data_IF_839060223086
#
_entry.id   IF_839060223086
#
_cell.length_a   1.000
_cell.length_b   1.000
_cell.length_c   1.000
_cell.angle_alpha   90.00
_cell.angle_beta   90.00
_cell.angle_gamma   90.00
#
_symmetry.space_group_name_H-M   'P 1'
#
loop_
_entity.id
_entity.type
_entity.pdbx_description
1 polymer ?
#
# COMPACT_ATOMS: atom_id res chain seq x y z
N UNK A 1 -14.60 8.49 6.83
CA UNK A 1 -15.41 8.05 8.29
C UNK A 1 -15.82 7.13 8.52
N UNK A 2 -16.73 5.92 7.55
CA UNK A 2 -16.73 4.42 7.63
C UNK A 2 -15.26 4.20 7.41
N UNK A 3 -14.20 4.16 6.30
CA UNK A 3 -13.44 3.75 6.42
C UNK A 3 -12.44 4.14 7.74
N UNK A 4 -12.44 4.34 8.65
CA UNK A 4 -11.97 4.76 9.47
C UNK A 4 -12.14 4.03 11.01
N UNK A 5 -13.66 3.82 10.86
CA UNK A 5 -14.33 3.12 12.06
C UNK A 5 -14.12 1.61 11.81
N UNK A 6 -14.28 1.26 10.16
CA UNK A 6 -13.50 0.02 10.26
C UNK A 6 -12.12 -0.59 10.07
N UNK A 7 -11.33 0.75 10.07
CA UNK A 7 -10.10 0.40 10.71
C UNK A 7 -9.64 0.66 11.93
N UNK A 8 -10.10 1.18 12.70
CA UNK A 8 -10.17 1.27 14.29
C UNK A 8 -10.91 -0.17 14.96
N UNK A 9 -11.81 0.04 14.51
CA UNK A 9 -12.69 -1.02 15.46
C UNK A 9 -12.60 -2.99 14.98
N UNK A 10 -12.24 -2.78 14.06
CA UNK A 10 -12.80 -3.65 13.18
C UNK A 10 -14.01 -3.73 11.89
N UNK A 11 -14.33 -4.89 10.72
CA UNK A 11 -15.23 -4.95 10.25
C UNK A 11 -16.08 -5.36 11.27
N UNK A 12 -16.27 -6.61 12.02
CA UNK A 12 -16.86 -7.12 13.17
C UNK A 12 -17.43 -6.00 14.22
N UNK A 13 -16.37 -5.28 14.57
CA UNK A 13 -16.78 -4.86 15.47
C UNK A 13 -17.45 -3.42 15.08
N UNK A 14 -17.75 -2.98 13.58
CA UNK A 14 -18.28 -1.75 13.85
C UNK A 14 -20.02 -2.45 13.03
N UNK A 15 -21.07 -1.46 13.48
CA UNK A 15 -22.14 -1.02 13.17
C UNK A 15 -22.87 -0.11 12.02
N UNK A 16 -24.04 -0.58 11.14
CA UNK A 16 -24.16 0.33 10.21
C UNK A 16 -24.60 1.88 10.62
N UNK A 17 -25.55 1.85 12.08
CA UNK A 17 -26.04 2.36 13.48
C UNK A 17 -25.01 3.35 13.46
N UNK A 18 -23.55 2.72 13.46
CA UNK A 18 -22.26 3.84 14.32
C UNK A 18 -22.24 4.52 13.41
N UNK A 19 -22.15 4.18 12.22
CA UNK A 19 -21.45 4.76 10.64
C UNK A 19 -22.50 5.88 11.11
N UNK A 20 -23.87 5.51 10.06
CA UNK A 20 -24.68 6.62 10.16
C UNK A 20 -24.62 7.60 11.11
N UNK A 21 -24.62 7.42 12.46
CA UNK A 21 -24.20 8.00 13.45
C UNK A 21 -23.11 9.21 13.54
N UNK A 22 -21.84 8.62 13.10
CA UNK A 22 -20.63 9.02 13.12
C UNK A 22 -20.68 10.25 12.01
N UNK A 23 -21.63 9.57 10.67
CA UNK A 23 -21.45 10.68 9.37
C UNK A 23 -22.93 11.32 9.66
N UNK A 24 -23.42 11.96 10.94
CA UNK A 24 -24.36 12.52 11.01
C UNK A 24 -25.62 12.51 10.03
N UNK A 25 -25.95 11.32 9.66
CA UNK A 25 -27.32 10.74 9.11
C UNK A 25 -27.79 10.14 9.72
N UNK A 26 -29.42 10.07 9.40
CA UNK A 26 -30.28 9.07 9.82
C UNK A 26 -29.68 7.56 9.12
N UNK A 27 -29.95 6.82 10.35
CA UNK A 27 -29.58 5.39 9.76
C UNK A 27 -30.60 4.76 8.66
N UNK A 28 -32.04 5.29 8.32
CA UNK A 28 -32.37 4.97 7.26
C UNK A 28 -31.90 5.02 5.87
N UNK A 29 -31.56 6.47 5.97
CA UNK A 29 -30.54 6.95 4.77
C UNK A 29 -29.48 5.97 4.45
N UNK A 30 -28.64 5.78 4.98
CA UNK A 30 -27.34 4.79 5.04
C UNK A 30 -28.17 3.29 4.64
N UNK A 31 -29.30 2.64 5.09
CA UNK A 31 -30.05 1.74 4.70
C UNK A 31 -30.76 1.69 3.57
N UNK A 32 -30.85 3.12 2.95
CA UNK A 32 -31.21 2.94 1.65
C UNK A 32 -30.16 2.76 0.63
N UNK A 33 -28.91 3.18 0.74
CA UNK A 33 -28.01 3.29 0.15
C UNK A 33 -27.50 2.00 0.40
N UNK A 34 -27.28 1.43 1.28
CA UNK A 34 -26.08 0.01 1.86
C UNK A 34 -26.91 -0.62 2.51
N UNK A 35 -27.53 -1.71 1.94
CA UNK A 35 -28.63 -2.28 2.85
C UNK A 35 -27.66 -3.47 4.20
N UNK A 36 -26.94 -4.05 3.76
CA UNK A 36 -25.66 -4.60 4.25
C UNK A 36 -24.30 -3.54 4.75
N UNK A 37 -23.67 -4.06 6.04
CA UNK A 37 -22.13 -3.53 6.24
C UNK A 37 -21.42 -4.20 4.89
N UNK A 38 -21.51 -5.67 4.61
CA UNK A 38 -21.32 -5.81 3.47
C UNK A 38 -20.79 -5.18 2.22
N UNK A 39 -22.05 -4.51 2.11
CA UNK A 39 -21.96 -3.57 0.50
C UNK A 39 -21.35 -2.51 0.59
N UNK A 40 -21.15 -1.73 2.16
CA UNK A 40 -20.77 -0.68 1.96
C UNK A 40 -19.13 -0.67 1.90
N UNK A 41 -18.65 -2.28 2.92
CA UNK A 41 -16.59 -2.49 2.95
C UNK A 41 -16.19 -3.67 1.19
N UNK A 42 -17.58 -3.57 0.45
CA UNK A 42 -17.45 -3.40 -1.11
C UNK A 42 -17.53 -2.14 -2.03
N UNK A 43 -18.12 -1.22 -1.65
CA UNK A 43 -18.39 -0.06 -2.11
C UNK A 43 -17.00 0.89 -1.61
N UNK A 44 -15.98 0.50 -0.26
CA UNK A 44 -14.77 0.81 -0.20
C UNK A 44 -13.88 -0.09 -0.47
N UNK A 45 -13.99 -0.98 -1.10
CA UNK A 45 -12.90 -1.98 -2.15
C UNK A 45 -12.98 -1.41 -3.48
N UNK A 46 -14.22 -1.21 -4.24
CA UNK A 46 -14.11 -0.54 -5.39
C UNK A 46 -13.27 1.03 -5.11
N UNK A 47 -13.84 1.88 -4.26
CA UNK A 47 -12.99 3.25 -3.84
C UNK A 47 -10.84 2.71 -4.16
N UNK A 48 -10.94 1.74 -3.18
CA UNK A 48 -9.33 1.79 -3.33
C UNK A 48 -8.89 0.97 -4.76
N UNK A 49 -9.66 0.31 -5.03
CA UNK A 49 -9.58 -0.22 -6.20
C UNK A 49 -9.13 1.22 -7.54
N UNK A 50 -10.08 2.05 -7.66
CA UNK A 50 -10.37 2.81 -8.87
C UNK A 50 -8.58 3.72 -8.20
N UNK A 51 -8.40 4.12 -6.66
CA UNK A 51 -7.00 4.70 -6.51
C UNK A 51 -6.04 4.05 -6.75
N UNK A 52 -5.55 2.43 -6.76
CA UNK A 52 -4.56 1.98 -7.01
C UNK A 52 -4.35 2.43 -8.75
N UNK A 53 -5.06 1.59 -9.09
CA UNK A 53 -5.42 1.63 -10.85
C UNK A 53 -5.32 3.33 -11.44
N UNK A 54 -5.25 4.34 -10.10
CA UNK A 54 -5.04 5.72 -11.07
C UNK A 54 -3.99 5.68 -10.46
N UNK A 55 -2.85 5.43 -9.85
CA UNK A 55 -1.63 5.33 -8.76
C UNK A 55 -1.23 4.58 -10.32
N UNK A 56 -1.55 3.27 -10.26
CA UNK A 56 -0.47 2.09 -11.41
C UNK A 56 0.03 3.48 -12.68
N UNK A 57 -1.11 3.89 -13.29
CA UNK A 57 -1.56 4.52 -14.62
C UNK A 57 -0.54 6.06 -14.55
N UNK A 58 -0.66 6.54 -13.24
CA UNK A 58 0.18 7.53 -13.30
C UNK A 58 1.68 7.54 -13.17
N UNK A 59 2.54 6.22 -13.61
CA UNK A 59 4.01 5.98 -13.28
C UNK A 59 4.24 4.86 -14.64
N UNK A 60 5.22 5.27 -15.37
CA UNK A 60 6.36 6.88 -15.61
C UNK A 60 5.55 7.86 -15.69
N UNK A 61 5.81 8.57 -14.59
CA UNK A 61 5.22 10.57 -14.75
C UNK A 61 6.12 11.21 -15.42
N UNK A 62 6.92 10.58 -16.25
CA UNK A 62 8.05 11.48 -16.91
C UNK A 62 8.92 12.30 -15.99
N UNK A 63 8.99 11.97 -14.73
CA UNK A 63 9.87 12.77 -14.31
C UNK A 63 11.03 11.63 -13.91
N UNK A 64 12.05 11.85 -13.10
CA UNK A 64 13.15 10.70 -12.61
C UNK A 64 12.49 9.34 -12.33
N UNK A 65 13.25 8.24 -13.10
CA UNK A 65 12.40 7.01 -12.87
C UNK A 65 13.07 6.36 -10.82
N UNK A 66 14.12 7.52 -10.55
CA UNK A 66 14.17 7.14 -8.89
C UNK A 66 13.25 8.05 -8.12
N UNK A 67 12.27 9.07 -8.83
CA UNK A 67 11.46 9.74 -7.96
C UNK A 67 10.38 8.96 -7.98
N UNK A 68 10.05 8.67 -9.46
CA UNK A 68 8.78 7.80 -9.86
C UNK A 68 8.82 6.81 -8.79
N UNK A 69 9.99 5.65 -8.89
CA UNK A 69 9.90 5.24 -7.83
C UNK A 69 9.57 5.06 -6.36
N UNK A 70 10.09 5.88 -5.99
CA UNK A 70 9.95 6.38 -4.80
C UNK A 70 8.61 6.74 -4.19
N UNK A 71 8.19 7.60 -5.04
CA UNK A 71 6.82 8.10 -5.17
C UNK A 71 5.54 6.75 -5.20
N UNK A 72 5.89 6.00 -6.30
CA UNK A 72 4.81 5.27 -6.16
C UNK A 72 4.76 3.85 -5.12
N UNK A 73 5.94 3.94 -4.34
CA UNK A 73 5.96 2.77 -3.05
C UNK A 73 5.74 3.42 -1.73
N UNK A 74 6.01 5.28 -1.81
CA UNK A 74 4.96 5.47 -0.95
C UNK A 74 3.46 5.60 -0.15
N UNK A 75 3.22 6.21 -1.82
CA UNK A 75 1.95 5.95 -1.96
C UNK A 75 0.94 5.04 -1.99
N UNK A 76 1.72 3.73 -2.56
CA UNK A 76 1.15 2.43 -1.92
C UNK A 76 0.83 1.96 -0.40
N UNK A 77 2.16 2.36 -0.39
CA UNK A 77 2.45 2.12 1.70
C UNK A 77 1.12 2.86 2.18
N UNK A 78 0.99 3.67 2.12
CA UNK A 78 -0.20 5.05 2.45
C UNK A 78 -1.42 4.01 2.47
N UNK A 79 -1.74 4.15 0.95
CA UNK A 79 -3.03 3.53 0.40
C UNK A 79 -3.02 2.25 1.26
N UNK A 80 -2.43 1.13 1.16
CA UNK A 80 -2.65 0.07 1.87
C UNK A 80 -3.06 0.44 3.98
N UNK A 81 -2.18 1.16 4.05
CA UNK A 81 -2.87 1.31 5.81
C UNK A 81 -3.81 2.38 5.66
N UNK A 82 -4.67 3.00 4.77
CA UNK A 82 -5.58 3.91 4.99
C UNK A 82 -6.54 2.90 4.42
N UNK A 83 -6.79 1.72 3.99
CA UNK A 83 -7.84 0.45 3.92
C UNK A 83 -7.40 -1.10 4.13
N UNK A 84 -6.56 -0.49 5.39
CA UNK A 84 -5.66 -1.51 6.13
C UNK A 84 -6.92 -2.93 6.66
N UNK A 85 -8.28 -2.13 7.20
CA UNK A 85 -9.25 -3.21 7.22
C UNK A 85 -9.40 -4.57 6.29
N UNK A 86 -9.53 -3.71 5.19
CA UNK A 86 -9.97 -4.83 3.79
C UNK A 86 -8.69 -5.89 3.69
N UNK A 87 -7.40 -5.96 4.25
CA UNK A 87 -6.89 -6.68 4.16
C UNK A 87 -6.74 -7.28 5.44
N UNK A 88 -6.84 -7.28 7.04
CA UNK A 88 -6.94 -7.31 8.12
C UNK A 88 -8.40 -8.51 7.99
N UNK A 89 -9.18 -8.01 7.78
CA UNK A 89 -10.98 -8.73 7.70
C UNK A 89 -11.36 -9.55 6.96
N UNK A 90 -10.39 -10.09 5.90
CA UNK A 90 -10.75 -10.79 4.90
C UNK A 90 -11.70 -11.90 4.87
N UNK A 91 -11.03 -12.63 6.18
CA UNK A 91 -11.92 -13.46 6.54
C UNK A 91 -12.75 -13.85 6.82
N UNK A 92 -13.41 -12.48 7.64
CA UNK A 92 -15.19 -12.03 8.19
C UNK A 92 -15.44 -11.91 6.83
N UNK A 93 -15.22 -11.30 5.50
CA UNK A 93 -15.91 -11.09 4.43
C UNK A 93 -16.29 -12.75 3.45
N UNK A 94 -15.62 -13.23 4.06
CA UNK A 94 -15.67 -15.10 3.34
C UNK A 94 -16.62 -15.61 4.06
N UNK A 95 -16.95 -15.27 5.51
CA UNK A 95 -18.18 -15.80 6.19
C UNK A 95 -19.83 -15.18 6.25
N UNK A 96 -19.45 -13.84 5.60
CA UNK A 96 -20.45 -13.30 5.10
C UNK A 96 -20.81 -13.35 3.39
N UNK A 97 -20.46 -14.74 2.96
CA UNK A 97 -21.07 -15.23 1.69
C UNK A 97 -19.79 -14.48 0.35
N UNK A 98 -18.88 -13.94 0.55
CA UNK A 98 -17.88 -12.98 -0.31
C UNK A 98 -16.58 -14.43 -0.49
N UNK A 99 -16.85 -14.80 -1.84
CA UNK A 99 -15.53 -15.49 -1.90
C UNK A 99 -14.32 -14.29 -2.33
N UNK A 100 -13.24 -14.00 -1.75
CA UNK A 100 -12.13 -13.10 -1.95
C UNK A 100 -11.17 -13.95 -2.95
N UNK A 101 -11.40 -13.72 -4.33
CA UNK A 101 -10.65 -14.18 -5.08
C UNK A 101 -9.23 -13.24 -4.73
N UNK A 102 -7.90 -13.80 -5.60
CA UNK A 102 -6.91 -13.18 -5.27
C UNK A 102 -7.44 -12.30 -6.68
N UNK A 103 -7.27 -10.56 -6.00
CA UNK A 103 -7.33 -9.61 -6.44
C UNK A 103 -6.35 -9.59 -8.09
N UNK A 104 -6.89 -9.49 -9.15
CA UNK A 104 -6.41 -8.98 -10.47
C UNK A 104 -5.44 -7.75 -10.22
N UNK A 105 -6.42 -6.92 -9.43
CA UNK A 105 -5.24 -5.29 -9.81
C UNK A 105 -4.30 -5.72 -8.23
N UNK A 106 -4.34 -6.63 -7.22
CA UNK A 106 -2.76 -6.45 -6.70
C UNK A 106 -1.97 -7.51 -7.44
N UNK A 107 -2.15 -8.43 -8.16
CA UNK A 107 -1.40 -9.01 -9.35
C UNK A 107 -0.80 -7.59 -10.33
N UNK A 108 -1.43 -6.72 -10.64
CA UNK A 108 -1.29 -5.83 -11.55
C UNK A 108 -0.19 -4.90 -10.81
N UNK A 109 -0.49 -5.04 -9.16
CA UNK A 109 0.64 -3.82 -8.60
C UNK A 109 1.80 -4.38 -8.36
N UNK A 110 1.93 -5.77 -8.41
CA UNK A 110 3.79 -6.38 -8.37
C UNK A 110 3.63 -6.31 -9.60
N UNK A 111 3.24 -6.67 -10.82
CA UNK A 111 4.03 -6.40 -12.21
C UNK A 111 4.26 -4.71 -12.76
N UNK A 112 3.44 -3.77 -11.79
CA UNK A 112 3.87 -2.15 -11.60
C UNK A 112 5.37 -2.27 -10.79
N UNK A 113 5.69 -2.85 -9.61
CA UNK A 113 6.64 -2.63 -9.06
C UNK A 113 8.50 -3.01 -10.03
N UNK A 114 7.34 -4.89 -10.35
CA UNK A 114 8.42 -5.28 -11.87
C UNK A 114 9.07 -4.67 -12.80
N UNK A 115 7.71 -3.79 -13.36
CA UNK A 115 8.35 -2.88 -14.63
C UNK A 115 8.98 -1.60 -14.31
N UNK A 116 8.52 -0.91 -12.79
CA UNK A 116 9.50 -0.27 -12.65
C UNK A 116 10.95 -0.60 -12.22
N UNK A 117 11.42 -1.69 -11.40
CA UNK A 117 12.36 -2.08 -11.25
C UNK A 117 13.34 -2.65 -12.58
N UNK A 118 12.31 -2.66 -13.06
CA UNK A 118 13.09 -3.22 -14.96
C UNK A 118 13.46 -2.06 -16.05
N UNK A 119 12.72 -0.69 -15.72
CA UNK A 119 13.63 0.81 -15.87
C UNK A 119 14.80 1.14 -15.53
N UNK A 120 14.83 1.23 -13.97
CA UNK A 120 15.77 1.26 -12.91
C UNK A 120 17.21 0.25 -13.85
N UNK A 121 16.94 -0.66 -14.16
CA UNK A 121 18.15 -1.68 -14.67
C UNK A 121 18.06 -1.16 -16.10
N UNK A 122 17.37 -0.91 -16.95
CA UNK A 122 17.86 -0.29 -18.21
C UNK A 122 18.23 0.72 -17.96
N UNK A 123 18.19 1.46 -16.93
CA UNK A 123 18.86 3.14 -16.65
C UNK A 123 20.18 2.69 -16.46
N UNK A 124 20.94 1.41 -16.01
CA UNK A 124 21.85 0.84 -15.68
C UNK A 124 22.24 1.63 -14.06
N UNK A 125 21.51 1.49 -13.19
CA UNK A 125 21.37 1.71 -11.87
C UNK A 125 21.61 0.74 -11.10
N UNK A 126 21.59 -0.48 -11.36
CA UNK A 126 21.45 -1.82 -10.39
C UNK A 126 23.23 -2.23 -11.08
N UNK A 127 23.64 -2.45 -10.22
CA UNK A 127 25.60 -2.92 -10.02
C UNK A 127 25.41 -4.29 -11.22
N UNK A 128 26.38 -4.65 -11.88
CA UNK A 128 26.31 -5.66 -12.47
C UNK A 128 26.75 -6.84 -11.37
N UNK A 129 26.26 -7.69 -11.42
CA UNK A 129 26.07 -8.43 -10.06
C UNK A 129 24.88 -9.76 -10.40
N UNK A 130 26.13 -11.26 -11.30
CA UNK A 130 24.94 -11.86 -11.84
C UNK A 130 24.03 -12.68 -10.96
N UNK A 131 24.21 -12.64 -9.46
CA UNK A 131 23.76 -13.25 -8.40
C UNK A 131 22.19 -12.41 -8.23
N UNK A 132 22.12 -11.23 -8.75
CA UNK A 132 21.22 -10.45 -8.63
C UNK A 132 20.09 -10.80 -9.28
N UNK A 133 18.80 -11.58 -8.71
CA UNK A 133 17.69 -11.81 -9.49
C UNK A 133 16.57 -10.85 -9.13
N UNK A 134 16.50 -9.75 -10.11
CA UNK A 134 15.62 -8.60 -10.28
C UNK A 134 14.01 -9.65 -10.05
N UNK A 135 13.37 -10.41 -10.63
CA UNK A 135 12.21 -10.96 -9.87
C UNK A 135 12.00 -11.30 -8.51
N UNK A 136 13.42 -11.82 -7.99
CA UNK A 136 13.09 -12.04 -6.50
C UNK A 136 13.43 -10.62 -5.76
N UNK A 137 14.32 -9.96 -5.86
CA UNK A 137 14.29 -8.84 -5.28
C UNK A 137 12.80 -7.95 -5.39
N UNK A 138 12.30 -7.71 -6.87
CA UNK A 138 10.74 -7.46 -6.26
C UNK A 138 9.86 -7.99 -5.63
N UNK A 139 9.74 -9.41 -5.79
CA UNK A 139 8.96 -9.91 -4.54
C UNK A 139 9.33 -9.68 -2.96
N UNK A 140 10.52 -9.68 -2.75
CA UNK A 140 10.95 -9.20 -1.58
C UNK A 140 10.82 -7.97 -0.94
N UNK A 141 10.82 -6.72 -2.21
CA UNK A 141 10.29 -5.57 -2.26
C UNK A 141 9.19 -5.39 -2.00
N UNK A 142 8.18 -5.96 -2.79
CA UNK A 142 6.87 -6.28 -2.88
C UNK A 142 6.13 -6.54 -0.87
N UNK A 143 6.69 -7.78 -0.72
CA UNK A 143 6.52 -8.32 0.57
C UNK A 143 6.23 -7.18 1.44
N UNK A 144 7.57 -6.56 1.76
CA UNK A 144 7.66 -5.66 2.51
C UNK A 144 6.84 -4.70 2.72
N UNK A 145 6.85 -4.28 1.55
CA UNK A 145 5.54 -2.72 0.94
C UNK A 145 4.22 -3.33 1.60
N UNK A 146 4.09 -4.28 1.25
CA UNK A 146 2.71 -4.88 0.98
C UNK A 146 2.65 -5.33 2.69
N UNK A 147 2.80 -5.95 3.40
CA UNK A 147 2.92 -6.50 4.55
C UNK A 147 3.29 -5.84 5.64
N UNK A 148 3.88 -4.47 5.75
CA UNK A 148 4.05 -3.74 6.91
C UNK A 148 3.95 -3.26 7.55
N UNK A 149 2.27 -2.90 7.48
CA UNK A 149 1.63 -2.72 8.83
C UNK A 149 0.52 -3.55 9.48
N UNK A 150 0.43 -4.86 8.50
CA UNK A 150 0.38 -6.28 8.95
C UNK A 150 1.46 -6.43 10.34
N UNK A 151 2.63 -6.15 9.94
CA UNK A 151 3.91 -6.56 10.85
C UNK A 151 4.29 -5.68 11.87
N UNK A 152 3.71 -4.02 11.97
CA UNK A 152 3.34 -3.17 13.00
C UNK A 152 2.75 -3.82 14.00
N UNK A 153 1.39 -4.13 13.05
CA UNK A 153 0.20 -4.70 14.39
C UNK A 153 0.28 -5.76 14.69
N UNK A 154 0.83 -7.02 14.24
CA UNK A 154 0.95 -8.28 15.27
C UNK A 154 2.06 -8.62 15.74
N UNK A 155 3.24 -7.88 15.92
CA UNK A 155 4.53 -7.70 16.51
C UNK A 155 4.85 -7.04 17.13
N UNK A 156 4.10 -5.49 16.70
CA UNK A 156 4.89 -4.50 17.68
C UNK A 156 3.33 -4.09 18.80
N UNK A 157 2.08 -4.41 18.29
CA UNK A 157 1.08 -4.10 18.84
C UNK A 157 0.57 -2.54 18.25
N UNK A 158 1.18 -2.22 17.77
CA UNK A 158 0.89 -0.77 16.57
C UNK A 158 -0.77 -0.54 16.31
N UNK A 159 -1.39 0.44 17.05
CA UNK A 159 -2.59 0.51 16.47
C UNK A 159 -3.05 1.80 15.70
N UNK A 160 -2.15 2.36 15.57
CA UNK A 160 -2.63 3.54 14.74
C UNK A 160 -0.88 3.96 14.45
N UNK A 161 -0.91 3.67 12.85
CA UNK A 161 0.29 3.93 12.09
C UNK A 161 0.57 5.73 11.86
N UNK A 162 1.70 5.88 12.90
CA UNK A 162 2.15 7.61 12.72
C UNK A 162 3.36 8.09 11.14
N UNK A 163 4.02 9.08 11.32
CA UNK A 163 4.75 9.31 10.81
C UNK A 163 6.06 8.16 10.50
N UNK A 164 6.45 8.11 11.91
CA UNK A 164 7.64 7.70 12.34
C UNK A 164 7.53 5.86 11.65
N UNK A 165 6.41 5.38 11.92
CA UNK A 165 6.35 4.00 10.94
C UNK A 165 5.92 4.11 10.20
N UNK A 166 5.79 4.89 9.01
CA UNK A 166 5.84 5.20 7.61
C UNK A 166 7.09 5.02 7.11
N UNK A 167 7.75 6.00 8.10
CA UNK A 167 9.60 6.12 7.95
C UNK A 167 9.99 5.02 7.77
N UNK A 168 9.65 4.39 8.97
CA UNK A 168 10.68 2.95 9.14
C UNK A 168 10.08 1.70 8.16
N UNK A 169 9.00 2.17 7.85
CA UNK A 169 8.43 1.07 6.23
C UNK A 169 9.13 1.17 5.02
N UNK A 170 9.49 2.24 4.75
CA UNK A 170 10.49 2.89 3.97
C UNK A 170 11.98 3.14 3.66
N UNK A 171 12.22 3.13 4.87
CA UNK A 171 13.67 2.56 5.42
C UNK A 171 13.88 1.45 5.46
N UNK A 172 12.93 0.10 5.62
CA UNK A 172 13.31 -1.19 5.22
C UNK A 172 13.06 -1.67 4.03
N UNK A 173 12.30 -1.11 3.33
CA UNK A 173 11.89 -1.29 2.10
C UNK A 173 13.19 -0.77 1.36
N UNK A 174 14.10 0.35 1.08
CA UNK A 174 15.26 0.71 0.34
C UNK A 174 16.06 0.31 1.55
N UNK A 175 16.82 -0.13 2.54
CA UNK A 175 17.62 -1.22 3.20
C UNK A 175 17.64 -2.47 2.31
N UNK A 176 16.84 -3.04 1.23
CA UNK A 176 16.61 -3.89 0.34
C UNK A 176 17.00 -3.46 -0.69
N UNK A 177 17.07 -2.81 -1.15
CA UNK A 177 16.83 -2.24 -2.79
C UNK A 177 18.41 -1.28 -2.56
N UNK A 178 18.93 -0.31 -1.95
CA UNK A 178 20.36 0.21 -2.42
C UNK A 178 21.45 -0.31 -2.41
N UNK A 179 21.38 -1.36 -1.94
CA UNK A 179 22.82 -2.61 -1.72
C UNK A 179 23.02 -2.83 -3.18
N UNK A 180 22.22 -2.83 -3.92
CA UNK A 180 22.19 -3.60 -5.29
C UNK A 180 22.39 -2.22 -6.48
N UNK A 181 22.27 -0.98 -6.23
CA UNK A 181 22.78 0.03 -6.76
C UNK A 181 24.15 0.17 -7.11
N UNK A 182 24.27 0.58 -8.07
CA UNK A 182 25.95 1.47 -8.24
C UNK A 182 25.76 2.60 -7.55
N UNK A 183 26.76 3.00 -6.76
CA UNK A 183 27.65 4.42 -6.14
C UNK A 183 26.58 5.55 -7.04
N UNK A 184 26.30 5.61 -8.42
CA UNK A 184 25.72 6.91 -8.55
C UNK A 184 24.06 6.49 -8.44
N UNK A 185 23.51 5.33 -9.11
CA UNK A 185 21.93 5.16 -8.99
C UNK A 185 21.93 4.93 -6.91
N UNK A 186 22.72 4.94 -6.07
CA UNK A 186 22.18 4.81 -4.67
C UNK A 186 22.21 6.43 -4.14
N UNK A 187 22.75 7.58 -4.39
CA UNK A 187 23.18 8.79 -4.25
C UNK A 187 21.32 9.43 -4.97
N UNK A 188 21.25 8.83 -6.45
CA UNK A 188 19.93 9.42 -6.73
C UNK A 188 18.90 9.23 -6.12
N UNK A 189 18.46 7.96 -5.83
CA UNK A 189 17.82 7.18 -4.52
C UNK A 189 17.49 8.02 -3.22
N UNK A 190 18.70 8.06 -3.01
CA UNK A 190 18.44 9.15 -1.45
C UNK A 190 18.36 10.28 -1.36
N UNK A 191 18.84 11.04 -3.04
CA UNK A 191 17.88 12.59 -2.82
C UNK A 191 16.63 12.32 -3.70
N UNK A 192 16.24 11.21 -3.97
CA UNK A 192 14.70 11.40 -4.67
C UNK A 192 13.89 10.27 -3.09
N UNK A 193 14.14 9.86 -2.13
CA UNK A 193 13.82 9.82 -0.93
C UNK A 193 13.23 10.95 -0.24
N UNK A 194 14.65 11.65 0.30
CA UNK A 194 14.65 13.43 0.61
C UNK A 194 14.01 13.85 0.18
N UNK A 195 13.42 13.77 -1.56
CA UNK A 195 12.68 15.02 -2.02
C UNK A 195 11.23 14.58 -1.37
N UNK A 196 11.10 13.01 -1.47
CA UNK A 196 9.57 12.77 -1.69
C UNK A 196 8.94 12.79 -0.24
N UNK A 197 9.91 12.38 0.71
CA UNK A 197 9.55 11.81 1.99
C UNK A 197 9.89 13.20 3.07
N UNK A 198 10.62 14.11 2.75
CA UNK A 198 11.14 15.06 3.71
C UNK A 198 12.51 14.37 5.04
N UNK A 199 12.86 12.88 4.80
CA UNK A 199 13.59 12.47 5.90
C UNK A 199 15.08 12.15 4.88
N UNK A 200 15.96 11.86 5.79
CA UNK A 200 16.92 11.29 5.09
C UNK A 200 17.45 10.55 5.16
N UNK A 201 17.99 9.40 4.16
CA UNK A 201 18.66 8.24 4.60
C UNK A 201 20.22 8.02 5.08
N UNK A 202 20.24 6.95 5.68
CA UNK A 202 21.73 6.87 6.74
C UNK A 202 22.88 6.32 5.85
#
# INVERSE_FOLDING_TARGET
>A
MSRELFNSKGYAGTTLSEIASAVNIAEGNLWYHFRTKLDLAIALEDEIRIEVRAMTDAYPSGASIEWDYVKAITDSMQTQWDYRFLLRDQLQFRSDGRVVRLDPDMVQHFDGVRALLGLIQKAGMFRRDPSVDISLLARSLWIVSRYWGDYLREQEGVEGMDQKDQERGIRQHFSILLPHLTASGRRKFIGAIEDVTGFVMP
#
